data_IF_708149087178
#
_entry.id   IF_708149087178
#
_cell.length_a   1.000
_cell.length_b   1.000
_cell.length_c   1.000
_cell.angle_alpha   90.00
_cell.angle_beta   90.00
_cell.angle_gamma   90.00
#
_symmetry.space_group_name_H-M   'P 1'
#
loop_
_entity.id
_entity.type
_entity.pdbx_description
1 polymer ?
#
# COMPACT_ATOMS: atom_id res chain seq x y z
N UNK A 1 21.49 75.39 10.35
CA UNK A 1 21.02 74.47 9.17
C UNK A 1 21.93 74.26 8.46
N UNK A 2 21.51 72.61 8.04
CA UNK A 2 22.84 71.91 7.31
C UNK A 2 23.00 71.61 6.44
N UNK A 3 24.50 71.87 5.85
CA UNK A 3 24.88 71.36 4.84
C UNK A 3 26.64 70.72 4.40
N UNK A 4 26.38 69.57 5.00
CA UNK A 4 27.63 68.77 5.50
C UNK A 4 27.10 67.56 6.07
N UNK A 5 27.43 66.33 5.27
CA UNK A 5 27.48 65.01 5.39
C UNK A 5 26.65 64.10 4.53
N UNK A 6 26.43 64.32 3.11
CA UNK A 6 25.82 62.86 2.29
C UNK A 6 27.17 62.39 1.51
N UNK A 7 28.32 62.73 1.37
CA UNK A 7 29.35 62.23 0.33
C UNK A 7 30.98 61.65 1.11
N UNK A 8 30.47 60.61 2.27
CA UNK A 8 31.62 60.02 1.89
C UNK A 8 30.79 58.44 3.05
N UNK A 9 30.97 57.13 1.58
CA UNK A 9 30.62 56.02 2.37
C UNK A 9 30.35 55.33 1.09
N UNK A 10 31.92 55.18 0.89
CA UNK A 10 32.22 54.46 -0.62
C UNK A 10 33.23 53.90 0.33
N UNK A 11 33.27 52.31 1.07
CA UNK A 11 33.81 51.88 1.79
C UNK A 11 33.32 51.04 2.86
N UNK A 12 33.37 49.76 2.58
CA UNK A 12 32.77 48.68 3.61
C UNK A 12 32.50 47.16 2.75
N UNK A 13 33.28 46.41 2.77
CA UNK A 13 33.08 45.48 2.55
C UNK A 13 31.53 44.33 2.71
N UNK A 14 30.99 43.76 1.91
CA UNK A 14 30.05 42.52 2.30
C UNK A 14 30.28 41.67 1.44
N UNK A 15 31.53 40.86 2.03
CA UNK A 15 31.63 39.55 1.59
C UNK A 15 30.44 39.05 2.23
N UNK A 16 29.55 38.87 2.07
CA UNK A 16 27.96 37.79 2.55
C UNK A 16 28.56 36.55 2.55
N UNK A 17 28.64 35.62 3.31
CA UNK A 17 28.81 34.30 3.36
C UNK A 17 27.70 34.35 2.22
N UNK A 18 27.95 33.62 0.83
CA UNK A 18 26.98 32.53 0.52
C UNK A 18 26.76 31.53 1.42
N UNK A 19 25.63 31.67 2.09
CA UNK A 19 24.83 30.82 2.80
C UNK A 19 24.21 29.66 1.98
N UNK A 20 25.01 29.06 1.09
CA UNK A 20 24.75 27.41 0.54
C UNK A 20 23.79 27.50 1.61
N UNK A 21 22.74 27.07 0.61
CA UNK A 21 21.32 26.41 0.90
C UNK A 21 22.00 25.06 0.90
N UNK A 22 22.74 24.58 1.92
CA UNK A 22 22.53 23.06 2.06
C UNK A 22 21.22 22.66 2.38
N UNK A 23 20.72 22.58 1.22
CA UNK A 23 19.73 21.89 1.03
C UNK A 23 19.32 20.51 1.65
N UNK A 24 18.75 20.64 2.90
CA UNK A 24 18.24 19.97 4.12
C UNK A 24 17.75 18.54 2.81
N UNK A 25 19.17 17.39 3.14
CA UNK A 25 18.99 16.43 2.36
C UNK A 25 17.24 15.39 3.09
N UNK A 26 16.90 15.64 1.80
CA UNK A 26 15.02 15.25 1.71
C UNK A 26 15.08 14.64 2.75
N UNK A 27 14.29 14.25 3.53
CA UNK A 27 13.59 13.06 4.35
C UNK A 27 13.29 11.91 3.12
N UNK A 28 14.35 10.50 3.50
CA UNK A 28 13.72 9.60 2.32
C UNK A 28 12.60 8.34 2.90
N UNK A 29 11.67 8.66 2.18
CA UNK A 29 10.29 7.63 2.68
C UNK A 29 10.71 6.00 2.40
N UNK A 30 10.91 5.51 3.57
CA UNK A 30 10.48 3.98 3.41
C UNK A 30 9.61 3.39 3.05
N UNK A 31 8.98 2.96 1.56
CA UNK A 31 8.09 2.12 1.06
C UNK A 31 8.52 0.78 1.13
N UNK A 32 7.62 -0.27 1.93
CA UNK A 32 7.78 -1.65 1.96
C UNK A 32 6.94 -2.39 0.88
N UNK A 33 7.29 -3.48 0.47
CA UNK A 33 6.70 -4.13 -0.84
C UNK A 33 6.49 -5.58 -0.15
N UNK A 34 5.20 -5.97 0.70
CA UNK A 34 5.46 -7.70 0.66
C UNK A 34 4.66 -8.37 -0.20
N UNK A 35 5.12 -9.26 -0.65
CA UNK A 35 4.49 -10.15 -1.86
C UNK A 35 4.99 -11.21 -2.19
N UNK A 36 4.68 -12.10 -3.46
CA UNK A 36 5.44 -13.29 -3.37
C UNK A 36 6.73 -13.43 -3.77
N UNK A 37 6.20 -12.70 -5.24
CA UNK A 37 7.75 -12.71 -6.46
C UNK A 37 7.39 -11.26 -7.24
N UNK A 38 8.49 -10.91 -7.51
CA UNK A 38 8.16 -9.48 -8.43
C UNK A 38 7.86 -9.86 -9.98
N UNK A 39 7.57 -11.25 -10.23
CA UNK A 39 6.57 -11.94 -12.02
C UNK A 39 4.95 -12.04 -11.43
N UNK A 40 4.70 -12.00 -10.24
CA UNK A 40 3.15 -12.11 -9.95
C UNK A 40 2.34 -10.71 -9.68
N UNK A 41 3.51 -9.84 -9.26
CA UNK A 41 2.85 -8.46 -9.62
C UNK A 41 3.18 -7.25 -10.48
N UNK A 42 3.77 -7.59 -11.78
CA UNK A 42 4.84 -6.46 -12.23
C UNK A 42 3.86 -5.30 -12.43
N UNK A 43 2.41 -5.41 -13.38
CA UNK A 43 1.79 -4.35 -13.46
C UNK A 43 1.44 -3.53 -11.95
N UNK A 44 1.20 -4.25 -11.00
CA UNK A 44 0.78 -3.34 -9.80
C UNK A 44 1.93 -2.79 -9.36
N UNK A 45 2.95 -3.21 -9.02
CA UNK A 45 4.41 -2.77 -8.77
C UNK A 45 4.77 -1.32 -10.09
N UNK A 46 4.49 -1.63 -11.44
CA UNK A 46 4.78 -0.66 -12.13
C UNK A 46 3.74 0.86 -12.00
N UNK A 47 2.66 0.52 -12.01
CA UNK A 47 1.82 1.20 -11.37
C UNK A 47 1.30 1.99 -10.00
N UNK A 48 1.97 1.51 -9.24
CA UNK A 48 2.69 1.78 -7.80
C UNK A 48 3.51 2.65 -8.27
N UNK A 49 4.69 2.58 -8.72
CA UNK A 49 6.10 3.42 -9.28
C UNK A 49 5.30 4.34 -9.68
N UNK A 50 4.53 3.96 -10.96
CA UNK A 50 4.21 5.68 -11.97
C UNK A 50 3.66 6.40 -11.14
N UNK A 51 2.87 6.09 -10.26
CA UNK A 51 1.72 7.21 -9.42
C UNK A 51 2.53 7.68 -8.68
N UNK A 52 3.17 6.72 -7.48
CA UNK A 52 4.41 7.63 -6.72
C UNK A 52 5.03 8.73 -7.27
N UNK A 53 5.71 8.20 -8.78
CA UNK A 53 6.40 9.62 -9.92
C UNK A 53 5.38 10.63 -10.00
N UNK A 54 3.82 10.60 -9.79
CA UNK A 54 3.20 11.73 -10.58
C UNK A 54 3.03 12.29 -9.62
N UNK A 55 2.84 11.92 -8.03
CA UNK A 55 3.34 12.43 -6.70
C UNK A 55 4.59 13.03 -6.84
N UNK A 56 5.83 12.85 -7.15
CA UNK A 56 6.71 13.43 -7.06
C UNK A 56 7.88 12.92 -5.83
N UNK A 57 7.49 11.57 -5.89
CA UNK A 57 7.83 10.33 -5.16
C UNK A 57 8.78 9.75 -6.20
N UNK A 58 10.17 9.95 -6.35
CA UNK A 58 11.21 8.91 -7.35
C UNK A 58 12.05 8.39 -6.53
N UNK A 59 11.43 7.26 -6.60
CA UNK A 59 12.88 6.13 -6.02
C UNK A 59 13.97 6.39 -6.65
N UNK A 60 15.68 5.96 -5.07
CA UNK A 60 16.43 6.44 -5.40
C UNK A 60 16.44 7.83 -4.91
N UNK A 61 15.63 8.80 -5.18
CA UNK A 61 16.22 10.21 -4.70
C UNK A 61 15.30 10.58 -3.22
N UNK A 62 13.75 10.60 -3.27
CA UNK A 62 13.22 10.82 -2.09
C UNK A 62 12.28 9.71 -1.46
N UNK A 63 12.87 8.53 -2.27
CA UNK A 63 12.02 6.90 -1.50
C UNK A 63 12.52 5.71 -2.09
N UNK A 64 12.87 4.76 -1.02
CA UNK A 64 13.51 3.88 -0.98
C UNK A 64 12.14 2.78 -1.10
N UNK A 65 12.10 2.05 -1.94
CA UNK A 65 11.00 0.63 -1.97
C UNK A 65 12.05 -0.85 -1.53
N UNK A 66 11.59 -1.44 -0.28
CA UNK A 66 11.92 -2.38 0.23
C UNK A 66 10.94 -3.66 -0.37
N UNK A 67 11.40 -4.63 -0.79
CA UNK A 67 11.04 -5.65 -1.00
C UNK A 67 10.70 -6.72 -0.52
N UNK A 68 9.99 -7.67 -0.04
CA UNK A 68 10.01 -8.77 0.50
C UNK A 68 8.87 -10.07 -0.07
N UNK A 69 9.75 -10.95 -0.27
CA UNK A 69 9.25 -11.94 -1.29
C UNK A 69 8.88 -13.45 -0.59
N UNK A 70 8.14 -13.46 -0.48
CA UNK A 70 7.30 -15.10 -0.12
C UNK A 70 7.99 -16.25 -0.63
N UNK A 71 8.17 -15.97 -2.22
CA UNK A 71 8.59 -17.13 -3.09
C UNK A 71 7.69 -18.42 -3.24
N UNK A 72 6.59 -18.14 -3.02
CA UNK A 72 5.63 -19.13 -2.73
C UNK A 72 5.28 -19.89 -1.32
N UNK A 73 5.81 -19.57 -0.42
CA UNK A 73 5.84 -19.85 0.83
C UNK A 73 5.60 -19.18 1.69
N UNK A 74 3.85 -19.46 2.11
CA UNK A 74 3.10 -18.54 3.22
C UNK A 74 3.85 -18.63 4.59
N UNK A 75 4.95 -19.16 5.02
CA UNK A 75 5.19 -19.42 6.22
C UNK A 75 6.42 -18.45 6.31
N UNK A 76 6.43 -18.17 5.88
CA UNK A 76 7.66 -17.01 5.45
C UNK A 76 6.92 -15.80 5.80
N UNK A 77 5.69 -15.49 5.55
CA UNK A 77 5.39 -14.33 5.30
C UNK A 77 5.06 -13.12 6.41
N UNK A 78 4.79 -14.21 7.84
CA UNK A 78 5.12 -13.87 8.89
C UNK A 78 6.55 -12.80 9.56
N UNK A 79 7.64 -13.81 9.10
CA UNK A 79 9.21 -13.50 9.43
C UNK A 79 9.10 -12.06 8.61
N UNK A 80 8.81 -12.12 7.32
CA UNK A 80 8.98 -10.85 6.43
C UNK A 80 8.39 -9.58 6.57
N UNK A 81 7.14 -9.78 7.16
CA UNK A 81 6.07 -8.91 7.66
C UNK A 81 6.85 -7.93 9.03
N UNK A 82 7.34 -8.75 10.41
CA UNK A 82 8.01 -8.42 11.31
C UNK A 82 9.59 -7.70 10.68
N UNK A 83 10.35 -8.50 10.13
CA UNK A 83 11.55 -7.47 9.31
C UNK A 83 11.68 -6.13 8.78
N UNK A 84 10.06 -6.25 8.45
CA UNK A 84 9.65 -4.84 7.66
C UNK A 84 9.11 -3.73 8.61
N UNK A 85 8.47 -4.15 9.70
CA UNK A 85 8.58 -3.29 10.96
C UNK A 85 9.66 -3.00 11.64
N UNK A 86 10.83 -4.14 12.05
CA UNK A 86 11.81 -4.03 12.22
C UNK A 86 12.47 -2.49 11.74
N UNK A 87 12.53 -2.62 10.78
CA UNK A 87 13.30 -1.69 9.32
C UNK A 87 12.76 -0.15 9.53
N UNK A 88 11.53 -0.30 10.45
CA UNK A 88 10.97 0.87 10.72
C UNK A 88 10.40 1.81 9.44
N UNK A 89 9.75 1.10 8.44
CA UNK A 89 9.71 1.93 7.09
C UNK A 89 7.93 2.45 7.41
N UNK A 90 7.50 2.88 6.61
CA UNK A 90 6.71 4.64 6.35
C UNK A 90 5.60 4.09 5.99
N UNK A 91 5.32 3.27 4.97
CA UNK A 91 4.10 2.39 4.98
C UNK A 91 4.56 1.19 4.42
N UNK A 92 3.27 0.21 4.36
CA UNK A 92 3.70 -1.45 4.19
C UNK A 92 2.66 -1.05 2.93
N UNK A 93 2.75 -1.71 1.67
CA UNK A 93 2.28 -2.19 0.55
C UNK A 93 1.86 -3.72 0.04
N UNK A 94 0.76 -4.21 0.30
CA UNK A 94 0.63 -5.47 0.39
C UNK A 94 -0.26 -6.05 -0.76
N UNK A 95 -0.21 -7.16 -1.32
CA UNK A 95 -1.13 -7.50 -2.76
C UNK A 95 -2.15 -8.94 -2.02
N UNK A 96 -3.19 -8.03 -1.32
CA UNK A 96 -4.63 -8.88 -0.68
C UNK A 96 -4.49 -9.30 0.78
N UNK A 97 -5.11 -10.40 1.17
CA UNK A 97 -5.47 -10.12 2.56
C UNK A 97 -4.58 -11.12 3.34
N UNK A 98 -4.27 -12.37 2.39
CA UNK A 98 -3.10 -13.32 3.03
C UNK A 98 -1.85 -12.09 3.52
N UNK A 99 -1.43 -11.42 2.59
CA UNK A 99 -0.28 -10.35 2.90
C UNK A 99 -0.84 -9.10 4.01
N UNK A 100 -1.99 -8.53 3.88
CA UNK A 100 -2.80 -8.07 5.11
C UNK A 100 -2.79 -8.21 6.52
N UNK A 101 -3.13 -9.87 6.77
CA UNK A 101 -3.30 -10.48 8.10
C UNK A 101 -1.59 -10.42 8.15
N UNK A 102 -0.96 -10.89 7.57
CA UNK A 102 0.57 -11.09 7.89
C UNK A 102 1.13 -9.62 8.60
N UNK A 103 1.25 -8.84 7.69
CA UNK A 103 1.42 -7.44 8.26
C UNK A 103 0.71 -6.68 9.17
N UNK A 104 -0.30 -7.13 9.39
CA UNK A 104 -1.37 -6.46 11.08
C UNK A 104 -1.18 -7.43 12.20
N UNK A 105 -0.56 -8.54 11.93
CA UNK A 105 0.01 -9.48 13.07
C UNK A 105 1.54 -8.55 13.70
N UNK A 106 2.39 -8.07 12.09
CA UNK A 106 3.68 -7.50 12.37
C UNK A 106 3.58 -5.93 13.21
N UNK A 107 2.56 -5.65 13.30
CA UNK A 107 2.42 -3.92 13.21
C UNK A 107 1.06 -3.71 13.59
N UNK A 108 0.62 -2.26 14.65
CA UNK A 108 -0.20 -1.64 14.63
C UNK A 108 -0.46 -0.27 14.39
N UNK A 109 0.91 0.49 13.96
CA UNK A 109 1.07 1.35 14.13
C UNK A 109 1.66 2.38 12.47
N UNK A 110 2.43 0.94 12.01
CA UNK A 110 2.85 1.62 10.88
C UNK A 110 1.75 1.55 9.54
N UNK A 111 0.82 2.07 8.70
CA UNK A 111 0.37 2.07 7.66
C UNK A 111 0.15 1.13 7.16
N UNK A 112 -0.38 0.19 6.44
CA UNK A 112 -0.94 -1.16 6.18
C UNK A 112 -2.02 -0.64 4.66
N UNK A 113 -1.63 -0.83 3.33
CA UNK A 113 -1.82 -0.09 2.50
C UNK A 113 -2.13 -1.68 1.34
N UNK A 114 -3.38 -2.47 1.12
CA UNK A 114 -3.67 -3.22 0.27
C UNK A 114 -4.18 -2.60 -0.76
N UNK A 115 -3.77 -3.33 -1.65
CA UNK A 115 -3.92 -3.22 -3.78
C UNK A 115 -4.85 -3.73 -4.30
N UNK A 116 -5.33 -5.09 -3.68
CA UNK A 116 -6.46 -5.70 -3.81
C UNK A 116 -6.63 -6.78 -3.17
N UNK A 117 -8.13 -6.45 -2.38
CA UNK A 117 -8.81 -7.25 -0.94
C UNK A 117 -10.16 -6.99 -1.61
N UNK A 118 -10.39 -8.46 -1.60
CA UNK A 118 -11.99 -8.99 -1.48
C UNK A 118 -13.11 -8.89 -1.02
N UNK A 119 -12.75 -8.79 0.54
CA UNK A 119 -13.71 -8.83 1.32
C UNK A 119 -12.75 -7.99 2.53
N UNK A 120 -12.56 -6.83 2.74
CA UNK A 120 -11.86 -6.26 4.22
C UNK A 120 -12.55 -5.91 5.62
N UNK A 121 -13.78 -5.81 5.29
CA UNK A 121 -14.92 -5.42 6.22
C UNK A 121 -15.31 -7.37 6.84
N UNK A 122 -15.32 -7.70 5.52
CA UNK A 122 -15.89 -9.49 6.40
C UNK A 122 -14.60 -9.96 7.33
N UNK A 123 -13.37 -10.14 7.00
CA UNK A 123 -11.81 -10.41 7.42
C UNK A 123 -11.80 -9.31 8.45
N UNK A 124 -12.42 -8.76 9.15
CA UNK A 124 -11.74 -7.57 10.36
C UNK A 124 -10.64 -6.98 9.82
N UNK A 125 -10.32 -6.54 8.86
CA UNK A 125 -9.14 -5.60 8.32
C UNK A 125 -9.40 -3.91 8.22
N UNK A 126 -10.75 -4.00 8.29
CA UNK A 126 -11.58 -2.68 8.33
C UNK A 126 -13.02 -2.77 8.48
N UNK A 127 -13.11 -1.89 9.65
CA UNK A 127 -14.45 -1.68 10.28
C UNK A 127 -15.43 -1.69 9.03
N UNK A 128 -15.16 -0.72 8.24
CA UNK A 128 -16.37 -0.20 7.01
C UNK A 128 -15.30 0.37 5.75
N UNK A 129 -15.50 0.12 4.56
CA UNK A 129 -15.16 0.68 3.64
C UNK A 129 -14.69 2.00 3.83
N UNK A 130 -15.87 3.02 3.88
CA UNK A 130 -15.49 4.50 4.28
C UNK A 130 -14.58 4.60 5.29
N UNK A 131 -14.49 4.02 6.28
CA UNK A 131 -13.76 4.21 7.41
C UNK A 131 -13.50 3.16 7.97
N UNK A 132 -12.00 2.84 7.84
CA UNK A 132 -11.83 1.29 7.94
C UNK A 132 -11.04 1.41 9.56
N UNK A 133 -10.81 2.44 10.35
CA UNK A 133 -11.42 2.42 11.56
C UNK A 133 -9.76 1.89 12.60
N UNK A 134 -8.45 1.99 11.60
CA UNK A 134 -7.16 1.74 11.90
C UNK A 134 -6.05 2.09 10.96
N UNK A 135 -4.92 1.02 11.14
CA UNK A 135 -3.39 1.42 10.12
C UNK A 135 -3.65 0.59 8.82
N UNK A 136 -4.91 0.21 8.17
CA UNK A 136 -5.22 -0.55 6.99
C UNK A 136 -6.32 -0.19 6.45
N UNK A 137 -5.65 0.42 5.20
CA UNK A 137 -6.44 1.41 4.01
C UNK A 137 -6.43 0.30 2.57
N UNK A 138 -6.70 0.50 1.87
CA UNK A 138 -6.30 0.13 -0.20
C UNK A 138 -7.63 0.16 -0.76
N UNK A 139 -7.20 -0.63 -1.62
CA UNK A 139 -8.60 -1.30 -2.71
C UNK A 139 -9.23 -1.98 -2.90
N UNK A 140 -10.29 -2.02 -2.27
CA UNK A 140 -11.54 -3.51 -2.17
C UNK A 140 -11.69 -3.53 -4.00
N UNK A 141 -11.65 -5.22 -3.98
CA UNK A 141 -12.00 -5.55 -5.01
C UNK A 141 -13.70 -6.02 -4.85
N UNK A 142 -14.46 -5.96 -3.74
CA UNK A 142 -15.63 -6.56 -4.03
C UNK A 142 -15.77 -7.76 -4.66
N UNK A 143 -15.11 -8.94 -4.36
CA UNK A 143 -15.10 -10.19 -4.86
C UNK A 143 -16.46 -10.73 -4.20
N UNK A 144 -16.95 -11.06 -3.03
CA UNK A 144 -17.86 -11.48 -2.17
C UNK A 144 -18.91 -11.00 -3.29
N UNK A 145 -19.43 -9.68 -3.60
CA UNK A 145 -20.26 -9.32 -4.23
C UNK A 145 -20.54 -9.76 -5.76
N UNK A 146 -19.21 -9.32 -6.42
CA UNK A 146 -19.04 -9.64 -7.45
C UNK A 146 -19.31 -11.07 -7.75
N UNK A 147 -18.88 -12.28 -6.76
CA UNK A 147 -19.38 -13.44 -7.10
C UNK A 147 -20.94 -14.08 -7.34
N UNK A 148 -21.36 -13.43 -6.22
CA UNK A 148 -22.47 -13.58 -5.62
C UNK A 148 -23.69 -13.45 -7.08
N UNK A 149 -23.11 -12.35 -7.58
CA UNK A 149 -23.87 -11.74 -8.94
C UNK A 149 -23.72 -12.59 -10.47
N UNK A 150 -22.23 -12.74 -10.82
CA UNK A 150 -21.78 -13.70 -11.37
C UNK A 150 -22.71 -15.20 -11.47
N UNK A 151 -22.65 -15.65 -9.81
CA UNK A 151 -23.97 -17.31 -9.48
C UNK A 151 -25.52 -16.49 -10.37
N UNK A 152 -25.80 -15.45 -10.16
CA UNK A 152 -27.16 -14.93 -10.11
C UNK A 152 -27.18 -14.91 -11.35
N UNK A 153 -26.19 -14.36 -12.75
CA UNK A 153 -26.47 -14.37 -14.11
C UNK A 153 -26.19 -15.70 -14.59
N UNK A 154 -24.89 -16.58 -14.29
CA UNK A 154 -24.82 -18.28 -14.54
C UNK A 154 -26.32 -18.97 -14.26
N UNK A 155 -26.84 -18.33 -13.10
CA UNK A 155 -28.66 -19.19 -13.34
C UNK A 155 -29.28 -18.33 -14.30
N UNK A 156 -29.20 -17.72 -14.43
CA UNK A 156 -30.05 -17.02 -15.83
C UNK A 156 -29.53 -17.62 -16.77
N UNK A 157 -28.09 -17.54 -17.59
CA UNK A 157 -27.86 -17.86 -18.68
C UNK A 157 -28.01 -19.56 -19.15
N UNK A 158 -27.85 -20.39 -17.69
CA UNK A 158 -28.44 -22.03 -18.05
C UNK A 158 -29.27 -22.15 -17.40
N UNK A 159 -30.71 -22.64 -17.87
CA UNK A 159 -31.74 -22.82 -17.34
C UNK A 159 -31.40 -24.31 -16.70
N UNK A 160 -31.94 -24.43 -15.67
CA UNK A 160 -31.47 -26.34 -15.45
C UNK A 160 -30.29 -26.35 -14.15
N UNK A 161 -29.44 -25.38 -13.84
CA UNK A 161 -28.14 -25.50 -12.98
C UNK A 161 -28.27 -25.69 -12.26
N UNK A 162 -28.14 -27.18 -11.41
CA UNK A 162 -28.18 -28.32 -10.39
C UNK A 162 -26.55 -28.03 -9.64
N UNK A 163 -26.02 -27.97 -9.42
CA UNK A 163 -24.52 -27.85 -9.15
C UNK A 163 -23.32 -27.23 -9.90
N UNK A 164 -22.70 -26.54 -8.89
CA UNK A 164 -21.70 -26.00 -9.29
C UNK A 164 -20.46 -26.10 -8.41
N UNK A 165 -19.15 -26.72 -9.18
CA UNK A 165 -18.16 -26.25 -8.33
C UNK A 165 -16.99 -25.13 -7.73
N UNK A 166 -16.86 -24.80 -6.56
CA UNK A 166 -15.94 -23.52 -6.62
C UNK A 166 -15.21 -24.21 -6.11
N UNK A 167 -13.65 -23.51 -6.44
CA UNK A 167 -12.15 -24.07 -5.97
C UNK A 167 -11.83 -22.51 -5.91
N UNK A 168 -11.40 -22.66 -4.58
CA UNK A 168 -10.65 -21.41 -3.46
C UNK A 168 -9.44 -22.01 -2.64
N UNK A 169 -9.04 -21.17 -2.36
CA UNK A 169 -7.78 -21.25 -1.22
C UNK A 169 -8.14 -21.25 -0.02
N UNK A 170 -8.08 -21.64 1.07
CA UNK A 170 -8.74 -21.74 2.46
C UNK A 170 -8.00 -20.81 3.00
N UNK A 171 -6.56 -20.81 3.10
CA UNK A 171 -5.20 -19.96 3.72
C UNK A 171 -5.60 -18.39 3.03
N UNK A 172 -6.47 -17.93 2.30
CA UNK A 172 -6.68 -16.88 2.35
C UNK A 172 -7.93 -16.05 2.77
N UNK A 173 -7.38 -15.21 3.51
CA UNK A 173 -8.93 -15.23 4.82
C UNK A 173 -9.83 -14.74 3.90
N UNK A 174 -9.99 -13.94 3.00
CA UNK A 174 -10.97 -13.35 2.12
C UNK A 174 -11.70 -14.09 1.25
N UNK A 175 -11.41 -15.65 1.22
CA UNK A 175 -12.12 -16.80 0.11
C UNK A 175 -12.86 -17.44 1.57
N UNK A 176 -13.05 -17.36 2.51
CA UNK A 176 -14.24 -17.90 3.02
C UNK A 176 -15.88 -16.92 3.06
N UNK A 177 -15.24 -15.40 3.36
CA UNK A 177 -16.39 -14.47 3.27
C UNK A 177 -17.08 -14.82 1.95
N UNK A 178 -16.14 -14.62 0.95
CA UNK A 178 -16.81 -15.04 -0.68
C UNK A 178 -17.45 -16.41 -0.62
N UNK A 179 -16.99 -17.32 -0.41
CA UNK A 179 -17.45 -18.86 -0.33
C UNK A 179 -19.41 -18.67 0.57
N UNK A 180 -19.12 -18.34 1.60
CA UNK A 180 -20.40 -18.20 2.02
C UNK A 180 -21.30 -17.56 1.56
N UNK A 181 -20.96 -16.04 1.18
CA UNK A 181 -21.64 -15.46 -0.30
C UNK A 181 -22.27 -16.04 -1.24
N UNK A 182 -21.54 -16.73 -1.83
CA UNK A 182 -21.71 -17.68 -2.87
C UNK A 182 -22.93 -18.55 -2.36
N UNK A 183 -22.66 -19.42 -1.41
CA UNK A 183 -23.71 -20.79 -0.85
C UNK A 183 -24.85 -19.99 -0.29
N UNK A 184 -25.26 -18.88 -0.11
CA UNK A 184 -26.30 -18.40 0.40
C UNK A 184 -27.26 -18.02 -0.80
N UNK A 185 -26.69 -17.59 -1.93
CA UNK A 185 -27.18 -17.07 -3.67
C UNK A 185 -27.90 -18.19 -4.02
#
# INVERSE_FOLDING_TARGET
>A
MRRREVMLLLGGAMTAPLTALAQQAGKVYRVAFLGDSPTVYPDAIDALRQGLRDLGYVEGRNIAIEYRWAQGKPERMRELAEELARLKVDVIIVPGSIYTEAAKRATSTIPIVFLGHADPVATGHATSLARPGGNITGISIMLTEASIKSLELLKQAVPGLVRIAVIFDPATPSHGPVLKGVEAA
#
